data_IF_911982433645
#
_entry.id   IF_911982433645
#
_cell.length_a   1.000
_cell.length_b   1.000
_cell.length_c   1.000
_cell.angle_alpha   90.00
_cell.angle_beta   90.00
_cell.angle_gamma   90.00
#
_symmetry.space_group_name_H-M   'P 1'
#
loop_
_entity.id
_entity.type
_entity.pdbx_description
1 polymer ?
#
# COMPACT_ATOMS: atom_id res chain seq x y z
N UNK A 1 -10.79 49.98 -11.14
CA UNK A 1 -11.70 50.63 -10.73
C UNK A 1 -11.12 51.64 -9.57
N UNK A 2 -11.14 52.97 -9.09
CA UNK A 2 -9.90 53.92 -8.51
C UNK A 2 -11.06 53.37 -7.00
N UNK A 3 -10.08 53.73 -6.03
CA UNK A 3 -10.11 53.71 -4.80
C UNK A 3 -11.26 54.51 -4.27
N UNK A 4 -11.19 55.61 -4.59
CA UNK A 4 -12.69 56.81 -4.35
C UNK A 4 -14.02 56.92 -5.38
N UNK A 5 -13.52 55.63 -6.29
CA UNK A 5 -14.73 55.82 -6.93
C UNK A 5 -16.34 55.10 -6.10
N UNK A 6 -17.34 56.30 -6.03
CA UNK A 6 -18.88 56.34 -5.58
C UNK A 6 -19.09 55.28 -6.34
N UNK A 7 -20.03 54.27 -4.93
CA UNK A 7 -20.41 53.30 -5.06
C UNK A 7 -21.63 53.67 -4.77
N UNK A 8 -22.93 53.51 -3.82
CA UNK A 8 -23.87 54.19 -4.01
C UNK A 8 -24.12 55.21 -2.29
N UNK A 9 -25.09 55.65 -1.89
CA UNK A 9 -25.06 55.94 -1.00
C UNK A 9 -24.54 56.78 -0.21
N UNK A 10 -23.41 57.31 -1.22
CA UNK A 10 -21.96 58.27 -0.60
C UNK A 10 -21.18 57.58 -0.13
N UNK A 11 -21.13 55.94 -0.34
CA UNK A 11 -19.78 55.26 0.26
C UNK A 11 -19.00 55.22 -0.78
N UNK A 12 -17.54 55.36 -0.68
CA UNK A 12 -16.65 54.40 -1.99
C UNK A 12 -16.32 53.20 -1.92
N UNK A 13 -15.81 52.80 -2.65
CA UNK A 13 -15.26 51.57 -2.83
C UNK A 13 -13.83 51.46 -2.07
N UNK A 14 -12.84 52.29 -1.56
CA UNK A 14 -12.22 52.44 -0.46
C UNK A 14 -13.27 51.85 0.98
N UNK A 15 -14.05 52.95 1.28
CA UNK A 15 -15.16 52.51 2.86
C UNK A 15 -15.25 51.28 2.18
N UNK A 16 -16.13 50.39 1.63
CA UNK A 16 -16.62 48.90 1.66
C UNK A 16 -15.09 47.99 1.66
N UNK A 17 -14.29 48.63 1.00
CA UNK A 17 -12.53 47.70 1.26
C UNK A 17 -12.07 47.26 2.75
N UNK A 18 -12.47 49.17 3.53
CA UNK A 18 -12.04 49.58 4.40
C UNK A 18 -13.18 48.51 5.68
N UNK A 19 -14.08 48.38 5.53
CA UNK A 19 -15.29 47.54 6.16
C UNK A 19 -15.11 46.57 6.12
N UNK A 20 -14.77 45.77 5.14
CA UNK A 20 -14.56 44.10 4.89
C UNK A 20 -13.44 43.93 5.53
N UNK A 21 -12.45 44.71 5.78
CA UNK A 21 -11.12 44.16 6.49
C UNK A 21 -11.05 44.24 7.81
N UNK A 22 -11.80 45.23 8.06
CA UNK A 22 -12.29 45.47 10.01
C UNK A 22 -13.34 44.32 10.35
N UNK A 23 -13.80 43.90 9.68
CA UNK A 23 -14.91 42.96 9.67
C UNK A 23 -14.01 41.36 10.47
N UNK A 24 -13.78 41.05 9.51
CA UNK A 24 -12.20 40.10 9.12
C UNK A 24 -11.50 40.17 10.49
N UNK A 25 -11.14 41.01 11.14
CA UNK A 25 -9.92 41.66 11.87
C UNK A 25 -10.24 41.06 12.92
N UNK A 26 -12.40 41.72 13.24
CA UNK A 26 -12.75 41.78 14.03
C UNK A 26 -13.43 40.54 14.57
N UNK A 27 -13.54 39.39 13.73
CA UNK A 27 -14.48 38.30 13.42
C UNK A 27 -13.51 37.21 14.21
N UNK A 28 -14.57 36.41 14.57
CA UNK A 28 -14.18 35.15 15.62
C UNK A 28 -13.52 34.35 14.53
N UNK A 29 -13.97 34.23 13.45
CA UNK A 29 -13.48 32.32 13.17
C UNK A 29 -12.18 32.91 12.12
N UNK A 30 -11.19 33.72 12.47
CA UNK A 30 -9.83 33.51 11.95
C UNK A 30 -8.91 32.25 11.23
N UNK A 31 -9.68 31.29 11.61
CA UNK A 31 -9.02 30.08 11.42
C UNK A 31 -9.97 28.99 10.33
N UNK A 32 -11.09 29.67 10.73
CA UNK A 32 -12.32 28.56 10.03
C UNK A 32 -12.26 28.59 8.11
N UNK A 33 -11.63 29.43 7.66
CA UNK A 33 -11.82 29.31 5.93
C UNK A 33 -9.93 29.93 5.99
N UNK A 34 -9.93 30.06 3.92
CA UNK A 34 -9.20 31.07 3.50
C UNK A 34 -9.93 32.33 3.37
N UNK A 35 -8.58 33.57 4.00
CA UNK A 35 -8.94 34.49 4.13
C UNK A 35 -9.29 35.70 3.38
N UNK A 36 -8.62 34.99 1.78
CA UNK A 36 -9.13 35.62 0.70
C UNK A 36 -10.70 35.20 -0.04
N UNK A 37 -11.27 34.17 0.51
CA UNK A 37 -12.95 33.72 0.13
C UNK A 37 -13.54 33.93 1.18
N UNK A 38 -12.99 34.29 2.00
CA UNK A 38 -14.37 35.03 3.16
C UNK A 38 -13.74 36.80 2.83
N UNK A 39 -13.28 36.93 2.25
CA UNK A 39 -12.97 38.75 2.57
C UNK A 39 -13.92 38.70 1.20
N UNK A 40 -14.14 37.81 -0.16
CA UNK A 40 -14.94 38.24 -0.86
C UNK A 40 -16.51 38.26 -0.18
N UNK A 41 -16.46 37.21 0.51
CA UNK A 41 -17.83 36.86 1.30
C UNK A 41 -18.41 38.08 1.86
N UNK A 42 -17.56 38.93 2.89
CA UNK A 42 -17.89 40.37 3.42
C UNK A 42 -18.09 41.19 2.46
N UNK A 43 -17.33 41.18 1.43
CA UNK A 43 -17.17 42.54 0.51
C UNK A 43 -18.95 42.90 -0.13
N UNK A 44 -18.82 41.21 -0.86
CA UNK A 44 -20.23 41.14 -1.13
C UNK A 44 -21.26 40.99 -0.31
N UNK A 45 -21.56 40.67 0.56
CA UNK A 45 -22.47 40.90 1.56
C UNK A 45 -22.63 42.54 1.93
N UNK A 46 -21.58 43.03 2.37
CA UNK A 46 -21.80 44.53 1.77
C UNK A 46 -22.01 45.21 0.97
N UNK A 47 -21.49 45.01 -0.19
CA UNK A 47 -22.06 45.80 -1.07
C UNK A 47 -23.30 45.41 -2.19
N UNK A 48 -23.82 43.91 -1.89
CA UNK A 48 -25.01 43.49 -1.99
C UNK A 48 -26.19 44.62 -1.11
N UNK A 49 -25.83 44.36 0.52
CA UNK A 49 -26.84 44.67 1.01
C UNK A 49 -26.65 46.84 0.70
N UNK A 50 -26.01 46.78 0.44
CA UNK A 50 -25.51 48.35 0.15
C UNK A 50 -26.32 49.12 -1.12
N UNK A 51 -26.35 47.90 -2.48
CA UNK A 51 -27.17 48.27 -3.17
C UNK A 51 -28.46 47.80 -3.39
N UNK A 52 -28.81 47.22 -2.60
CA UNK A 52 -30.42 47.32 -2.37
C UNK A 52 -31.15 47.94 -1.23
N UNK A 53 -30.46 48.13 -0.76
CA UNK A 53 -31.25 49.19 0.52
C UNK A 53 -32.16 50.69 -0.17
N UNK A 54 -33.26 50.91 -0.25
CA UNK A 54 -33.99 52.37 -1.04
C UNK A 54 -33.09 53.35 -0.16
N UNK A 55 -32.84 53.23 1.44
CA UNK A 55 -31.95 54.50 2.14
C UNK A 55 -30.81 54.44 2.62
N UNK A 56 -30.05 55.48 2.94
CA UNK A 56 -28.80 55.41 3.08
C UNK A 56 -28.72 54.43 4.14
N UNK A 57 -27.74 53.24 4.19
CA UNK A 57 -27.40 52.80 5.52
C UNK A 57 -26.23 52.99 6.33
N UNK A 58 -26.75 52.74 7.47
CA UNK A 58 -25.46 53.02 9.04
C UNK A 58 -24.28 51.91 8.26
N UNK A 59 -23.59 52.47 8.90
CA UNK A 59 -22.13 51.74 9.16
C UNK A 59 -22.44 50.52 9.56
N UNK A 60 -23.11 50.52 10.85
CA UNK A 60 -23.21 49.60 11.73
C UNK A 60 -24.49 48.42 10.82
N UNK A 61 -24.84 48.86 10.06
CA UNK A 61 -25.76 47.87 9.40
C UNK A 61 -24.95 47.14 7.89
N UNK A 62 -23.99 47.76 7.60
CA UNK A 62 -23.07 47.39 6.60
C UNK A 62 -22.02 46.33 7.26
N UNK A 63 -21.77 46.93 8.77
CA UNK A 63 -21.05 46.16 9.50
C UNK A 63 -21.94 44.64 10.04
N UNK A 64 -22.85 44.79 9.99
CA UNK A 64 -24.06 43.01 10.13
C UNK A 64 -23.99 42.40 9.00
N UNK A 65 -24.28 43.11 8.05
CA UNK A 65 -24.24 42.18 6.73
C UNK A 65 -23.26 42.02 6.00
N UNK A 66 -21.78 42.28 6.18
CA UNK A 66 -20.51 41.32 6.20
C UNK A 66 -20.40 40.86 7.19
N UNK A 67 -20.70 40.78 8.80
CA UNK A 67 -20.75 39.27 9.49
C UNK A 67 -21.27 38.32 9.31
N UNK A 68 -23.05 38.87 8.55
CA UNK A 68 -23.81 37.14 8.25
C UNK A 68 -23.20 36.55 7.13
N UNK A 69 -22.65 37.29 6.07
CA UNK A 69 -22.28 36.77 5.32
C UNK A 69 -21.06 36.13 5.29
N UNK A 70 -20.00 36.23 5.97
CA UNK A 70 -19.33 35.41 6.51
C UNK A 70 -19.11 34.14 7.43
N UNK A 71 -20.22 34.85 8.43
CA UNK A 71 -20.80 33.23 9.22
C UNK A 71 -21.66 32.37 8.48
N UNK A 72 -22.36 32.99 7.64
CA UNK A 72 -22.49 32.11 6.60
C UNK A 72 -21.76 31.04 5.32
N UNK A 73 -20.37 31.52 4.81
CA UNK A 73 -19.73 31.23 4.00
C UNK A 73 -18.86 30.28 4.86
N UNK A 74 -18.44 30.10 6.01
CA UNK A 74 -17.74 29.95 7.34
C UNK A 74 -18.91 28.65 7.49
N UNK A 75 -19.90 29.04 7.95
CA UNK A 75 -21.10 27.84 8.16
C UNK A 75 -21.24 26.75 6.96
N UNK A 76 -21.55 27.47 5.37
CA UNK A 76 -21.33 26.18 4.25
C UNK A 76 -20.31 25.39 4.57
N UNK A 77 -18.77 26.22 4.44
CA UNK A 77 -17.37 25.14 4.63
C UNK A 77 -17.25 24.17 5.67
N UNK A 78 -17.43 24.39 7.04
CA UNK A 78 -17.54 23.46 8.43
C UNK A 78 -18.79 22.34 8.17
N UNK A 79 -19.97 22.86 7.43
CA UNK A 79 -20.27 21.76 6.67
C UNK A 79 -19.70 20.85 6.09
N UNK A 80 -19.00 21.48 4.84
CA UNK A 80 -18.58 20.38 3.75
C UNK A 80 -17.71 19.47 4.13
N UNK A 81 -16.87 20.07 5.25
CA UNK A 81 -15.82 19.21 5.91
C UNK A 81 -16.17 18.62 7.18
N UNK A 82 -17.16 18.69 7.63
CA UNK A 82 -17.90 17.77 9.10
C UNK A 82 -18.01 18.41 10.07
N UNK A 83 -17.66 19.97 10.58
CA UNK A 83 -17.17 20.27 11.13
C UNK A 83 -18.37 20.87 11.91
N UNK A 84 -18.63 20.98 13.41
CA UNK A 84 -19.53 22.00 14.15
C UNK A 84 -19.81 22.70 13.97
N UNK A 85 -20.70 23.36 13.62
CA UNK A 85 -20.92 25.17 14.05
C UNK A 85 -21.34 25.59 15.47
N UNK A 86 -21.91 24.26 16.40
CA UNK A 86 -22.14 24.69 17.70
C UNK A 86 -21.13 24.45 18.56
N UNK A 87 -20.26 23.76 18.29
CA UNK A 87 -18.79 23.07 19.17
C UNK A 87 -17.71 23.94 18.31
N UNK A 88 -17.52 24.59 18.06
CA UNK A 88 -16.15 25.12 17.02
C UNK A 88 -15.03 24.80 16.88
N UNK A 89 -14.98 23.98 15.72
CA UNK A 89 -14.23 23.04 15.02
C UNK A 89 -14.21 21.85 15.74
N UNK A 90 -14.80 21.15 16.59
CA UNK A 90 -15.42 20.16 16.87
C UNK A 90 -15.68 19.05 15.58
N UNK A 91 -15.41 18.03 15.47
CA UNK A 91 -15.86 16.76 14.59
C UNK A 91 -17.47 16.92 14.69
N UNK A 92 -17.84 16.96 13.37
CA UNK A 92 -19.83 16.70 13.72
C UNK A 92 -19.25 14.97 13.96
N UNK A 93 -20.28 14.50 14.84
CA UNK A 93 -20.73 13.21 14.96
C UNK A 93 -20.53 12.44 13.60
N UNK A 94 -20.15 11.55 13.61
CA UNK A 94 -20.58 10.44 12.39
C UNK A 94 -19.89 11.22 11.00
N UNK A 95 -19.80 12.33 10.90
CA UNK A 95 -19.36 12.86 9.70
C UNK A 95 -17.56 12.20 9.26
N UNK A 96 -17.03 12.11 9.92
CA UNK A 96 -15.63 11.04 10.34
C UNK A 96 -15.96 9.73 9.72
N UNK A 97 -17.09 8.97 10.35
CA UNK A 97 -17.44 7.91 9.46
C UNK A 97 -17.63 7.54 7.94
N UNK A 98 -18.35 9.11 7.16
CA UNK A 98 -18.17 8.85 5.96
C UNK A 98 -17.08 8.42 5.26
N UNK A 99 -16.18 9.89 5.91
CA UNK A 99 -14.40 9.03 5.59
C UNK A 99 -13.77 8.17 6.20
N UNK A 100 -14.42 7.48 7.05
CA UNK A 100 -13.28 6.62 8.08
C UNK A 100 -14.37 5.08 8.01
N UNK A 101 -15.31 5.52 7.28
CA UNK A 101 -15.66 3.70 7.11
C UNK A 101 -14.39 2.77 6.84
N UNK A 102 -14.24 1.59 7.07
CA UNK A 102 -13.18 0.36 6.94
C UNK A 102 -14.65 0.34 5.89
N UNK A 103 -14.94 0.73 4.55
CA UNK A 103 -15.67 -0.22 4.03
C UNK A 103 -17.25 -0.27 4.25
N UNK A 104 -18.02 0.21 4.51
CA UNK A 104 -19.55 -0.39 4.06
C UNK A 104 -18.87 -0.90 2.87
N UNK A 105 -19.81 -2.18 2.99
CA UNK A 105 -19.89 -3.01 1.52
C UNK A 105 -20.61 -2.37 0.66
N UNK A 106 -20.23 -0.86 0.01
CA UNK A 106 -20.71 -0.58 -1.41
C UNK A 106 -21.46 -1.63 -2.29
N UNK A 107 -22.75 -1.57 -2.13
CA UNK A 107 -23.26 -2.50 -3.38
C UNK A 107 -22.49 -2.31 -4.84
N UNK A 108 -21.67 -1.54 -4.80
CA UNK A 108 -21.04 -0.90 -6.64
C UNK A 108 -19.64 -2.46 -6.49
N UNK A 109 -18.87 -2.71 -5.92
CA UNK A 109 -18.06 -4.05 -5.21
C UNK A 109 -18.98 -4.72 -6.54
N UNK A 110 -20.20 -5.97 -5.59
CA UNK A 110 -20.46 -6.40 -6.02
C UNK A 110 -21.47 -6.29 -7.83
N UNK A 111 -21.55 -5.18 -8.18
CA UNK A 111 -22.09 -4.84 -9.43
C UNK A 111 -21.15 -4.90 -10.24
N UNK A 112 -19.70 -4.48 -10.00
CA UNK A 112 -18.22 -4.17 -10.92
C UNK A 112 -18.16 -5.13 -11.10
N UNK A 113 -17.49 -6.23 -10.02
CA UNK A 113 -17.52 -7.90 -9.97
C UNK A 113 -18.12 -8.28 -10.88
N UNK A 114 -19.77 -8.81 -10.97
CA UNK A 114 -20.56 -9.18 -11.68
C UNK A 114 -20.65 -8.94 -12.95
N UNK A 115 -20.36 -7.55 -13.07
CA UNK A 115 -20.36 -6.74 -14.52
C UNK A 115 -18.82 -7.33 -15.61
N UNK A 116 -17.67 -7.20 -14.84
CA UNK A 116 -16.11 -7.27 -15.45
C UNK A 116 -16.33 -8.92 -15.21
N UNK A 117 -16.97 -9.79 -14.51
CA UNK A 117 -17.09 -11.21 -14.96
C UNK A 117 -17.50 -11.49 -16.11
N UNK A 118 -18.32 -10.95 -16.17
CA UNK A 118 -19.67 -11.18 -18.09
C UNK A 118 -18.66 -10.91 -18.59
N UNK A 119 -17.82 -9.61 -18.96
CA UNK A 119 -16.96 -9.23 -19.96
C UNK A 119 -15.89 -10.14 -20.02
N UNK A 120 -14.63 -10.69 -19.02
CA UNK A 120 -13.80 -11.14 -19.24
C UNK A 120 -13.74 -12.34 -19.47
N UNK A 121 -14.66 -13.11 -18.72
CA UNK A 121 -15.45 -14.43 -18.95
C UNK A 121 -15.09 -15.33 -20.69
N UNK A 122 -15.91 -14.35 -21.66
CA UNK A 122 -15.45 -15.13 -22.85
C UNK A 122 -14.19 -14.76 -23.10
N UNK A 123 -13.38 -13.80 -22.54
CA UNK A 123 -11.94 -13.47 -22.96
C UNK A 123 -10.89 -14.81 -22.72
N UNK A 124 -11.67 -15.48 -21.83
CA UNK A 124 -10.80 -17.00 -21.09
C UNK A 124 -10.45 -17.91 -22.21
N UNK A 125 -9.86 -18.97 -22.46
CA UNK A 125 -9.90 -20.23 -23.42
C UNK A 125 -10.90 -20.98 -22.39
N UNK A 126 -11.92 -21.76 -23.25
CA UNK A 126 -12.67 -22.81 -22.84
C UNK A 126 -11.93 -23.81 -21.65
N UNK A 127 -10.80 -24.14 -21.77
CA UNK A 127 -9.98 -25.40 -20.77
C UNK A 127 -10.36 -24.22 -19.48
N UNK A 128 -10.23 -23.14 -19.55
CA UNK A 128 -9.59 -22.56 -18.18
C UNK A 128 -10.98 -21.68 -17.46
N UNK A 129 -12.50 -21.63 -18.91
CA UNK A 129 -12.99 -22.05 -18.13
C UNK A 129 -14.03 -22.51 -17.36
N UNK A 130 -14.04 -24.07 -18.02
CA UNK A 130 -14.21 -25.44 -17.56
C UNK A 130 -13.59 -25.66 -16.26
N UNK A 131 -12.08 -25.04 -15.83
CA UNK A 131 -11.35 -25.60 -14.76
C UNK A 131 -11.88 -24.49 -13.95
N UNK A 132 -12.21 -23.39 -13.89
CA UNK A 132 -12.70 -22.04 -12.81
C UNK A 132 -14.01 -22.51 -12.60
N UNK A 133 -15.09 -23.07 -13.24
CA UNK A 133 -16.32 -23.39 -13.42
C UNK A 133 -16.33 -24.57 -12.18
N UNK A 134 -15.35 -25.71 -12.33
CA UNK A 134 -15.16 -26.96 -12.05
C UNK A 134 -14.62 -26.87 -10.28
N UNK A 135 -13.68 -25.67 -9.91
CA UNK A 135 -13.35 -25.42 -9.17
C UNK A 135 -14.31 -24.30 -7.85
N UNK A 136 -15.06 -24.11 -9.00
CA UNK A 136 -16.15 -23.21 -7.79
C UNK A 136 -17.28 -24.14 -7.72
N UNK A 137 -17.31 -24.81 -8.59
CA UNK A 137 -18.54 -26.11 -8.12
C UNK A 137 -18.29 -26.78 -6.95
N UNK A 138 -17.21 -27.85 -6.91
CA UNK A 138 -16.77 -28.24 -6.20
C UNK A 138 -15.87 -27.97 -5.10
N UNK A 139 -15.28 -27.00 -5.24
CA UNK A 139 -14.26 -26.00 -3.99
C UNK A 139 -12.60 -26.48 -3.40
N UNK A 140 -12.85 -27.95 -4.19
CA UNK A 140 -11.27 -28.70 -4.17
C UNK A 140 -10.85 -28.94 -5.58
N UNK A 141 -9.40 -28.49 -5.53
CA UNK A 141 -8.39 -28.64 -6.57
C UNK A 141 -8.21 -30.34 -7.39
N UNK A 142 -8.12 -30.88 -6.43
CA UNK A 142 -7.84 -32.71 -6.35
C UNK A 142 -9.15 -33.06 -7.26
N UNK A 143 -9.92 -33.06 -6.47
CA UNK A 143 -11.66 -33.30 -7.10
C UNK A 143 -11.83 -32.64 -8.46
N UNK A 144 -11.54 -31.57 -8.25
CA UNK A 144 -12.24 -30.56 -9.78
C UNK A 144 -11.24 -31.32 -10.97
N UNK A 145 -9.92 -31.40 -10.54
CA UNK A 145 -8.85 -32.27 -11.53
C UNK A 145 -9.57 -33.65 -11.82
N UNK A 146 -10.03 -34.15 -11.02
CA UNK A 146 -10.48 -35.79 -11.16
C UNK A 146 -11.57 -35.76 -12.51
N UNK A 147 -12.91 -34.76 -11.97
CA UNK A 147 -14.51 -34.34 -12.79
C UNK A 147 -13.75 -34.08 -14.18
N UNK A 148 -12.71 -33.12 -13.99
CA UNK A 148 -12.25 -32.26 -15.74
C UNK A 148 -11.41 -33.51 -16.50
N UNK A 149 -11.37 -34.65 -15.96
CA UNK A 149 -10.37 -35.89 -16.53
C UNK A 149 -9.16 -35.36 -17.12
N UNK A 150 -8.47 -34.19 -15.73
CA UNK A 150 -6.98 -33.88 -16.10
C UNK A 150 -6.27 -34.41 -14.75
N UNK A 151 -4.73 -34.15 -14.66
CA UNK A 151 -4.09 -34.29 -13.83
C UNK A 151 -3.84 -32.96 -12.16
N UNK A 152 -3.78 -33.67 -11.40
CA UNK A 152 -3.25 -32.06 -10.48
C UNK A 152 -2.72 -31.16 -10.37
N UNK A 153 -1.92 -31.65 -11.40
CA UNK A 153 -0.53 -30.57 -11.67
C UNK A 153 -1.20 -29.80 -12.58
N UNK A 154 -1.65 -30.42 -13.76
CA UNK A 154 -2.06 -29.47 -14.99
C UNK A 154 -3.14 -28.70 -14.67
N UNK A 155 -4.35 -28.93 -13.87
CA UNK A 155 -5.17 -28.74 -13.03
C UNK A 155 -4.73 -27.13 -12.38
N UNK A 156 -3.79 -27.24 -11.53
CA UNK A 156 -3.14 -26.13 -11.00
C UNK A 156 -2.65 -24.74 -11.88
N UNK A 157 -2.21 -25.62 -12.63
CA UNK A 157 -1.69 -24.47 -14.17
C UNK A 157 -2.80 -24.05 -14.91
N UNK A 158 -3.49 -25.06 -14.91
CA UNK A 158 -4.56 -24.67 -15.70
C UNK A 158 -5.20 -22.75 -15.06
N UNK A 159 -5.63 -23.32 -13.55
CA UNK A 159 -6.19 -22.39 -12.47
C UNK A 159 -5.31 -20.87 -12.33
N UNK A 160 -3.45 -20.93 -12.82
CA UNK A 160 -2.91 -20.29 -12.29
C UNK A 160 -2.77 -19.21 -13.94
N UNK A 161 -2.80 -20.01 -14.80
CA UNK A 161 -2.88 -18.92 -16.16
C UNK A 161 -4.50 -18.31 -16.60
N UNK A 162 -5.39 -18.98 -16.26
CA UNK A 162 -7.08 -18.29 -15.73
C UNK A 162 -6.70 -17.14 -15.12
N UNK A 163 -6.25 -17.11 -13.77
CA UNK A 163 -6.28 -16.32 -12.71
C UNK A 163 -5.11 -14.76 -13.65
N UNK A 164 -4.67 -15.75 -13.79
CA UNK A 164 -3.28 -14.39 -14.28
C UNK A 164 -3.90 -13.56 -15.97
N UNK A 165 -4.78 -14.36 -16.96
CA UNK A 165 -5.25 -13.89 -18.02
C UNK A 165 -6.38 -12.91 -17.64
N UNK A 166 -7.10 -13.57 -16.48
CA UNK A 166 -8.55 -12.57 -16.11
C UNK A 166 -8.12 -11.02 -15.42
N UNK A 167 -6.64 -11.44 -14.41
CA UNK A 167 -6.22 -9.84 -13.60
C UNK A 167 -5.84 -8.88 -15.15
N UNK A 168 -5.23 -9.47 -16.31
CA UNK A 168 -4.25 -8.45 -17.30
C UNK A 168 -5.92 -7.78 -17.71
N UNK A 169 -7.11 -8.15 -17.46
CA UNK A 169 -8.37 -7.42 -18.44
C UNK A 169 -8.64 -6.78 -17.53
N UNK A 170 -8.70 -7.59 -16.14
CA UNK A 170 -9.69 -7.02 -15.14
C UNK A 170 -8.67 -5.15 -14.87
N UNK A 171 -7.15 -5.24 -15.34
CA UNK A 171 -6.36 -3.86 -14.97
C UNK A 171 -6.42 -3.21 -16.48
N UNK A 172 -7.24 -3.83 -17.33
CA UNK A 172 -6.65 -2.96 -18.94
C UNK A 172 -6.37 -1.49 -18.67
N UNK A 173 -5.15 -1.26 -19.07
CA UNK A 173 -5.15 0.27 -18.91
C UNK A 173 -4.14 0.48 -17.78
N UNK A 174 -3.79 -0.51 -17.02
CA UNK A 174 -2.68 -0.21 -15.84
C UNK A 174 -1.55 -1.13 -15.22
N UNK A 175 -0.91 -1.24 -14.95
CA UNK A 175 0.03 -2.19 -14.84
C UNK A 175 -0.60 -3.45 -13.74
N UNK A 176 -1.09 -4.60 -14.13
CA UNK A 176 -1.52 -5.44 -13.36
C UNK A 176 -0.40 -5.72 -12.25
N UNK A 177 -1.62 -5.95 -11.18
CA UNK A 177 -0.97 -6.17 -9.76
C UNK A 177 -0.90 -7.91 -9.92
N UNK A 178 0.27 -8.34 -9.05
CA UNK A 178 0.53 -9.78 -9.28
C UNK A 178 -0.86 -10.50 -8.29
N UNK A 179 -1.41 -11.47 -8.52
CA UNK A 179 -2.84 -12.38 -7.69
C UNK A 179 -2.63 -12.14 -5.86
N UNK A 180 -3.57 -11.47 -5.85
CA UNK A 180 -3.86 -10.99 -4.18
C UNK A 180 -3.89 -12.60 -3.82
N UNK A 181 -3.24 -12.60 -2.36
CA UNK A 181 -3.49 -14.13 -1.53
C UNK A 181 -3.53 -15.30 -2.11
N UNK A 182 -3.04 -16.41 -1.13
CA UNK A 182 -3.22 -17.78 -1.58
C UNK A 182 -4.33 -18.06 -1.43
N UNK A 183 -5.00 -18.88 -1.74
CA UNK A 183 -6.73 -19.57 -2.34
C UNK A 183 -7.00 -20.06 -0.54
N UNK A 184 -7.68 -19.53 0.31
CA UNK A 184 -7.85 -19.56 1.72
C UNK A 184 -8.82 -21.18 1.97
N UNK A 185 -9.32 -21.63 0.97
CA UNK A 185 -9.70 -22.92 0.15
C UNK A 185 -8.78 -23.87 0.85
N UNK A 186 -7.41 -23.72 0.66
CA UNK A 186 -6.63 -24.79 1.00
C UNK A 186 -6.25 -25.43 2.86
N UNK A 187 -6.77 -23.90 3.13
CA UNK A 187 -6.18 -23.81 4.48
C UNK A 187 -6.72 -24.54 5.25
N UNK A 188 -8.35 -25.10 5.15
CA UNK A 188 -8.81 -25.46 6.01
C UNK A 188 -9.28 -26.83 6.48
N UNK A 189 -8.37 -27.42 5.62
CA UNK A 189 -8.01 -29.42 5.76
C UNK A 189 -6.87 -29.76 6.28
N UNK A 190 -6.16 -28.65 7.26
CA UNK A 190 -5.37 -29.39 8.68
C UNK A 190 -6.24 -28.93 9.90
N UNK A 191 -7.41 -28.90 9.98
CA UNK A 191 -7.71 -28.75 10.80
C UNK A 191 -8.35 -29.77 11.51
N UNK A 192 -7.60 -31.27 11.51
CA UNK A 192 -7.55 -32.47 12.33
C UNK A 192 -6.34 -32.00 13.69
N UNK A 193 -5.91 -30.51 13.87
CA UNK A 193 -5.33 -30.66 15.09
C UNK A 193 -5.83 -29.82 16.28
N UNK A 194 -5.84 -29.62 17.19
CA UNK A 194 -6.64 -28.53 17.97
C UNK A 194 -5.84 -27.60 17.74
N UNK A 195 -6.49 -26.32 17.52
CA UNK A 195 -6.70 -25.30 16.90
C UNK A 195 -6.15 -23.82 18.15
N UNK A 196 -5.32 -24.21 18.88
CA UNK A 196 -4.54 -23.31 20.28
C UNK A 196 -3.94 -21.77 19.56
N UNK A 197 -3.65 -21.67 18.15
CA UNK A 197 -3.15 -20.83 17.81
C UNK A 197 -3.80 -20.41 16.24
N UNK A 198 -4.72 -19.88 16.53
CA UNK A 198 -5.50 -18.35 15.72
C UNK A 198 -4.21 -17.24 15.46
N UNK A 199 -3.38 -17.83 14.58
CA UNK A 199 -2.23 -16.03 14.26
C UNK A 199 -3.21 -15.30 13.96
N UNK A 200 -3.58 -14.11 14.90
CA UNK A 200 -4.14 -13.01 14.49
C UNK A 200 -3.44 -12.27 13.09
N UNK A 201 -3.81 -12.48 12.04
CA UNK A 201 -2.84 -11.19 11.20
C UNK A 201 -1.88 -10.44 11.89
N UNK A 202 -0.53 -10.55 11.99
CA UNK A 202 0.31 -9.80 12.02
C UNK A 202 0.14 -8.15 12.07
N UNK A 203 -0.45 -7.99 11.10
CA UNK A 203 -1.00 -6.41 10.84
C UNK A 203 -1.73 -5.96 11.84
N UNK A 204 -2.70 -6.50 12.24
CA UNK A 204 -3.58 -6.52 12.96
C UNK A 204 -3.42 -6.00 14.58
N UNK A 205 -2.24 -6.47 15.24
CA UNK A 205 -1.29 -6.72 16.22
C UNK A 205 -0.26 -5.84 16.19
N UNK A 206 0.39 -5.18 15.19
CA UNK A 206 1.42 -4.18 14.83
C UNK A 206 0.89 -2.99 14.91
N UNK A 207 -0.65 -2.31 14.28
CA UNK A 207 -0.98 -1.41 14.42
C UNK A 207 -1.78 -0.97 15.92
N UNK A 208 -1.54 -2.01 16.51
CA UNK A 208 -2.22 -1.35 18.14
C UNK A 208 -0.72 -1.17 18.97
N UNK A 209 0.29 -1.61 19.01
CA UNK A 209 1.15 -1.46 19.53
C UNK A 209 2.44 -0.12 18.98
N UNK A 210 2.29 0.54 17.67
CA UNK A 210 3.00 1.84 17.19
C UNK A 210 2.37 2.39 17.78
N UNK A 211 0.71 2.90 17.88
CA UNK A 211 0.26 4.25 18.67
C UNK A 211 0.81 5.02 19.30
N UNK A 212 1.87 5.92 19.24
CA UNK A 212 2.22 7.10 20.21
C UNK A 212 3.64 6.57 21.00
N UNK A 213 4.59 5.31 20.66
CA UNK A 213 5.75 5.22 21.13
C UNK A 213 6.83 5.93 19.87
N UNK A 214 7.96 6.61 20.66
CA UNK A 214 8.53 7.07 20.01
C UNK A 214 9.48 6.33 19.23
N UNK A 215 9.87 6.36 18.19
CA UNK A 215 10.43 4.96 17.42
C UNK A 215 11.94 5.06 18.16
N UNK A 216 12.39 4.11 18.74
CA UNK A 216 13.54 4.10 19.31
C UNK A 216 14.93 4.60 18.25
N UNK A 217 16.00 4.86 18.61
CA UNK A 217 17.05 5.28 17.45
C UNK A 217 17.60 3.97 16.85
N UNK A 218 17.90 3.83 16.03
CA UNK A 218 18.10 2.60 15.54
C UNK A 218 19.60 1.94 15.76
N UNK A 219 19.27 1.11 16.57
CA UNK A 219 21.03 0.58 17.29
C UNK A 219 21.46 -0.68 16.01
N UNK A 220 22.88 -0.52 15.52
CA UNK A 220 23.48 -0.60 14.32
C UNK A 220 24.22 -2.04 14.88
N UNK A 221 24.73 -2.76 14.48
CA UNK A 221 25.13 -4.28 14.64
C UNK A 221 24.48 -5.48 15.20
N UNK A 222 22.78 -5.06 14.97
CA UNK A 222 22.29 -6.51 15.01
C UNK A 222 21.58 -6.77 13.56
N UNK A 223 21.88 -8.26 13.69
CA UNK A 223 20.70 -9.05 12.29
C UNK A 223 19.29 -8.48 11.87
N UNK A 224 18.14 -8.00 13.49
CA UNK A 224 17.18 -7.62 13.43
C UNK A 224 17.07 -6.33 12.83
N UNK A 225 18.17 -5.08 12.47
CA UNK A 225 18.23 -4.05 11.71
C UNK A 225 18.81 -4.51 10.62
N UNK A 226 19.55 -5.47 10.28
CA UNK A 226 19.66 -5.35 8.79
C UNK A 226 18.45 -5.93 8.25
N UNK A 227 17.54 -6.44 8.41
CA UNK A 227 16.33 -7.51 8.07
C UNK A 227 15.43 -6.74 7.99
N UNK A 228 14.95 -5.88 9.25
CA UNK A 228 13.70 -5.24 9.49
C UNK A 228 13.89 -4.27 8.75
N UNK A 229 14.80 -2.98 9.58
CA UNK A 229 15.06 -1.81 8.85
C UNK A 229 16.20 -1.44 8.06
N UNK A 230 16.42 -2.73 6.91
CA UNK A 230 16.94 -2.59 5.37
C UNK A 230 18.61 -2.03 5.65
N UNK A 231 19.04 -1.71 7.26
CA UNK A 231 20.43 -1.29 7.06
C UNK A 231 21.62 -1.65 6.87
N UNK A 232 22.46 -1.48 6.25
CA UNK A 232 23.20 -2.09 5.20
C UNK A 232 25.02 -1.93 5.58
N UNK A 233 24.85 -0.76 7.04
CA UNK A 233 26.26 -1.13 7.20
C UNK A 233 27.39 -2.21 7.58
N UNK A 234 28.56 -2.13 7.60
CA UNK A 234 29.27 -3.39 7.72
C UNK A 234 28.74 -3.92 9.52
N UNK A 235 28.75 -3.38 10.26
CA UNK A 235 28.03 -3.83 11.30
C UNK A 235 27.22 -5.04 11.26
N UNK A 236 25.90 -4.21 10.85
CA UNK A 236 24.71 -4.78 10.55
C UNK A 236 25.00 -6.52 9.15
N UNK A 237 26.05 -6.22 8.55
CA UNK A 237 26.01 -6.97 7.64
C UNK A 237 26.52 -8.34 8.23
N UNK A 238 27.41 -7.70 8.61
CA UNK A 238 28.33 -8.87 9.79
C UNK A 238 27.39 -9.66 10.54
N UNK A 239 26.30 -8.54 11.54
CA UNK A 239 25.51 -9.58 12.43
C UNK A 239 24.58 -10.39 11.91
N UNK A 240 24.04 -9.95 10.75
CA UNK A 240 23.18 -10.85 9.67
C UNK A 240 24.04 -12.27 9.14
N UNK A 241 25.10 -11.73 9.05
CA UNK A 241 25.70 -13.41 8.39
C UNK A 241 26.16 -14.49 9.79
N UNK A 242 26.47 -13.47 10.66
CA UNK A 242 26.60 -14.41 11.54
C UNK A 242 25.67 -15.05 12.68
N UNK A 243 24.30 -14.55 12.24
CA UNK A 243 22.94 -15.27 12.74
C UNK A 243 22.65 -16.14 11.81
N UNK A 244 22.93 -16.09 10.49
CA UNK A 244 22.46 -17.08 9.72
C UNK A 244 23.43 -18.30 10.13
N UNK A 245 24.58 -17.96 10.16
CA UNK A 245 25.74 -19.27 10.19
C UNK A 245 25.38 -19.69 11.55
N UNK A 246 25.12 -19.17 12.77
CA UNK A 246 23.98 -19.79 13.94
C UNK A 246 22.94 -20.84 14.45
N UNK A 247 22.28 -19.90 12.92
CA UNK A 247 20.76 -20.40 12.72
C UNK A 247 21.55 -22.31 12.12
N UNK A 248 22.09 -21.91 10.84
CA UNK A 248 22.53 -23.03 10.47
C UNK A 248 23.38 -23.88 10.91
N UNK A 249 23.92 -23.99 12.33
CA UNK A 249 24.87 -24.68 12.89
C UNK A 249 23.70 -25.43 13.79
N UNK A 250 22.80 -24.57 14.88
CA UNK A 250 21.68 -25.06 15.17
C UNK A 250 20.83 -26.00 14.41
N UNK A 251 20.42 -25.96 13.10
CA UNK A 251 19.64 -27.02 12.56
C UNK A 251 20.49 -27.79 12.33
N UNK A 252 22.06 -28.00 12.52
CA UNK A 252 22.72 -29.02 12.28
C UNK A 252 23.07 -28.99 10.83
N UNK A 253 23.21 -27.67 9.87
CA UNK A 253 23.54 -27.79 8.66
C UNK A 253 24.86 -27.76 8.11
N UNK A 254 25.56 -28.92 7.69
CA UNK A 254 26.93 -29.28 7.47
C UNK A 254 27.09 -27.99 6.62
N UNK A 255 28.59 -26.85 6.85
CA UNK A 255 29.08 -26.29 5.50
C UNK A 255 29.07 -27.50 4.76
N UNK A 256 28.52 -26.22 3.46
CA UNK A 256 29.02 -27.01 2.10
C UNK A 256 30.87 -26.81 1.71
N UNK A 257 31.13 -28.02 1.74
CA UNK A 257 32.49 -27.89 1.37
C UNK A 257 32.57 -26.47 0.03
N UNK A 258 33.64 -25.90 0.20
CA UNK A 258 34.05 -25.62 -1.31
C UNK A 258 34.97 -25.59 -1.61
N UNK A 259 35.06 -25.54 -3.23
CA UNK A 259 36.16 -26.09 -4.22
C UNK A 259 37.58 -24.52 -4.00
N UNK A 260 38.42 -24.93 -3.75
CA UNK A 260 39.82 -23.89 -3.56
C UNK A 260 40.27 -23.71 -5.13
N UNK A 261 40.62 -22.55 -5.61
CA UNK A 261 41.53 -22.87 -6.82
C UNK A 261 42.25 -24.00 -7.14
N UNK A 262 43.35 -24.02 -6.52
CA UNK A 262 44.21 -25.96 -6.81
C UNK A 262 43.18 -26.54 -7.01
N UNK A 263 42.28 -26.76 -6.27
CA UNK A 263 40.95 -27.72 -6.39
C UNK A 263 40.21 -27.51 -7.96
N UNK A 264 39.78 -26.18 -8.04
CA UNK A 264 39.57 -26.42 -9.24
C UNK A 264 40.30 -27.00 -10.56
N UNK A 265 41.90 -26.22 -10.12
CA UNK A 265 42.91 -26.55 -11.29
C UNK A 265 42.62 -28.40 -11.43
N UNK A 266 42.67 -29.04 -10.51
CA UNK A 266 42.83 -30.28 -10.62
C UNK A 266 41.62 -30.88 -11.16
N UNK A 267 40.33 -30.73 -10.89
CA UNK A 267 39.31 -30.97 -11.76
C UNK A 267 39.20 -30.44 -12.70
N UNK A 268 39.85 -29.80 -13.46
CA UNK A 268 39.65 -29.26 -15.01
C UNK A 268 40.75 -30.18 -15.40
N UNK A 269 42.25 -30.38 -14.90
CA UNK A 269 43.30 -31.60 -15.21
C UNK A 269 42.14 -33.29 -15.45
N UNK A 270 41.45 -33.24 -14.50
CA UNK A 270 40.99 -34.96 -14.46
C UNK A 270 39.66 -34.91 -15.28
N UNK A 271 39.04 -33.49 -16.08
CA UNK A 271 37.81 -33.09 -16.77
C UNK A 271 38.63 -33.57 -18.28
N UNK A 272 39.78 -33.26 -18.29
CA UNK A 272 40.66 -33.35 -19.38
C UNK A 272 41.16 -34.73 -19.94
N UNK A 273 41.19 -35.41 -18.70
CA UNK A 273 41.28 -36.67 -18.73
C UNK A 273 40.45 -38.21 -19.07
N UNK A 274 38.99 -37.35 -19.32
CA UNK A 274 37.61 -37.72 -19.39
C UNK A 274 37.45 -38.33 -18.33
N UNK A 275 37.52 -38.28 -17.05
CA UNK A 275 37.03 -38.63 -15.91
C UNK A 275 35.89 -37.27 -15.70
N UNK A 276 34.85 -38.21 -15.58
CA UNK A 276 33.14 -37.57 -15.60
C UNK A 276 32.72 -36.97 -14.51
N UNK A 277 31.95 -35.89 -14.48
CA UNK A 277 31.20 -34.99 -13.50
C UNK A 277 30.77 -35.43 -12.20
N UNK A 278 30.49 -36.35 -12.35
CA UNK A 278 30.09 -37.34 -10.99
C UNK A 278 30.77 -38.18 -10.40
N UNK A 279 31.74 -38.57 -11.15
CA UNK A 279 33.37 -39.03 -10.29
C UNK A 279 33.73 -38.00 -9.43
N UNK A 280 34.00 -36.98 -10.40
CA UNK A 280 34.85 -35.89 -9.57
C UNK A 280 33.84 -35.42 -8.58
N UNK A 281 32.46 -35.23 -8.73
CA UNK A 281 31.63 -34.81 -7.45
C UNK A 281 31.63 -35.70 -6.44
N UNK A 282 31.75 -36.96 -6.66
CA UNK A 282 31.91 -37.97 -5.25
C UNK A 282 32.84 -37.48 -4.48
N UNK A 283 34.10 -37.41 -5.26
CA UNK A 283 36.05 -37.58 -4.68
C UNK A 283 35.43 -36.16 -3.86
N UNK A 284 35.16 -35.02 -4.06
CA UNK A 284 35.06 -33.94 -3.21
C UNK A 284 33.67 -33.94 -2.76
N UNK A 285 32.80 -34.94 -2.73
CA UNK A 285 31.52 -34.79 -1.56
C UNK A 285 30.82 -33.50 -1.95
N UNK A 286 30.71 -32.75 -3.30
CA UNK A 286 29.82 -32.17 -3.41
C UNK A 286 28.87 -32.61 -4.52
N UNK A 287 28.05 -31.65 -5.49
CA UNK A 287 26.72 -31.99 -6.61
C UNK A 287 27.59 -31.82 -7.72
N UNK A 288 27.09 -32.58 -8.40
CA UNK A 288 27.57 -32.64 -10.23
C UNK A 288 26.84 -31.02 -10.42
N UNK A 289 26.27 -30.82 -10.67
CA UNK A 289 25.63 -29.13 -11.11
C UNK A 289 26.50 -27.91 -10.45
N UNK A 290 27.15 -28.26 -8.89
CA UNK A 290 28.17 -27.16 -8.27
C UNK A 290 29.70 -27.48 -9.05
N UNK A 291 29.90 -28.38 -9.44
CA UNK A 291 31.08 -28.82 -10.24
C UNK A 291 31.08 -28.24 -12.13
N UNK A 292 29.97 -28.46 -12.73
CA UNK A 292 29.58 -27.70 -14.08
C UNK A 292 29.13 -26.31 -13.46
N UNK A 293 28.71 -25.83 -12.45
CA UNK A 293 28.54 -24.33 -12.84
C UNK A 293 30.40 -23.75 -12.15
N UNK A 294 30.99 -24.25 -11.75
CA UNK A 294 32.16 -23.84 -11.61
C UNK A 294 32.81 -24.09 -12.59
N UNK A 295 33.34 -25.53 -13.45
CA UNK A 295 34.20 -25.35 -14.89
C UNK A 295 33.47 -24.56 -16.11
N UNK A 296 31.85 -24.05 -16.09
CA UNK A 296 31.30 -22.86 -16.70
C UNK A 296 31.38 -21.25 -16.31
N UNK A 297 32.66 -21.16 -15.38
CA UNK A 297 32.87 -20.11 -14.62
C UNK A 297 31.62 -19.24 -14.37
N UNK A 298 30.14 -20.13 -14.05
CA UNK A 298 29.26 -19.28 -13.44
C UNK A 298 29.35 -18.98 -12.02
N UNK A 299 30.11 -20.03 -11.05
CA UNK A 299 30.85 -19.89 -10.20
C UNK A 299 32.22 -19.89 -9.86
N UNK A 300 32.54 -18.88 -8.76
CA UNK A 300 34.00 -18.43 -8.63
C UNK A 300 34.41 -19.34 -7.58
N UNK A 301 35.30 -19.91 -7.41
CA UNK A 301 35.90 -20.79 -6.69
C UNK A 301 36.45 -20.14 -5.07
N UNK A 302 36.54 -20.72 -3.88
CA UNK A 302 37.24 -19.82 -2.84
C UNK A 302 38.87 -20.08 -3.11
N UNK A 303 39.65 -18.49 -2.73
CA UNK A 303 41.28 -18.54 -2.82
C UNK A 303 41.41 -19.47 -1.82
N UNK A 304 42.72 -20.20 -2.14
CA UNK A 304 43.62 -21.18 -1.38
C UNK A 304 43.79 -20.16 -0.27
N UNK A 305 43.75 -20.94 1.05
CA UNK A 305 44.39 -20.01 2.15
C UNK A 305 45.77 -20.52 2.30
N UNK A 306 46.62 -19.05 2.22
CA UNK A 306 48.09 -19.09 2.49
C UNK A 306 48.07 -19.78 4.31
N UNK A 307 49.27 -20.94 3.75
CA UNK A 307 49.50 -21.60 5.32
C UNK A 307 49.64 -20.69 6.59
N UNK A 308 48.96 -20.70 7.63
CA UNK A 308 49.31 -20.12 8.77
C UNK A 308 50.64 -20.66 9.18
#
# INVERSE_FOLDING_TARGET
MTADTPVAHGYTMRDLQRMARYVLRTDRWHTAADIEERYDAVWFGITEYLLSADQPPTRQELFTAGRRANDARVSAEMRTHGRSTHVYGAPMPRFHAYWTVTNPQSPEPGVVERLAVAQIWPRLTPRQQDALTMLATVGDYREAAVRLGVTPSTFRVLIFQARRRFLRWWHEGETASRPWGVDRRFGNRSATVPSASRRRPATQAVRRRTGGRPVPELVHGRASTYTNHACRCPPCTQAATDDTRERDRANGAVPRRRITVSQLADIRTRRADGTTITAIAADFAVSDSYISRLLSGKRLPVPDQEPV
#
